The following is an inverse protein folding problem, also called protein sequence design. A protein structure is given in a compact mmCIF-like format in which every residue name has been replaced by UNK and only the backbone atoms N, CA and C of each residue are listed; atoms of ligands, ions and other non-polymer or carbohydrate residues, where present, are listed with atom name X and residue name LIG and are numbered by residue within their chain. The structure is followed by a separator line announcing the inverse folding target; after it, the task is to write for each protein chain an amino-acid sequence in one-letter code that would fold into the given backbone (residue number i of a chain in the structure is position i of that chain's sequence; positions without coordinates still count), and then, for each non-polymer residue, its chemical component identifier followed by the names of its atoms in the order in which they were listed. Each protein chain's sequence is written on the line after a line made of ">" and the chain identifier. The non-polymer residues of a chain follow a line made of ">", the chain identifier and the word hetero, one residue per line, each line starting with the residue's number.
data_IF_440256975179
#
_entry.id   IF_440256975179
#
_cell.length_a   1.000
_cell.length_b   1.000
_cell.length_c   1.000
_cell.angle_alpha   90.00
_cell.angle_beta   90.00
_cell.angle_gamma   90.00
#
_symmetry.space_group_name_H-M   'P 1'
#
loop_
_entity.id
_entity.type
_entity.pdbx_description
1 polymer ?
#
# COMPACT_ATOMS: atom_id res chain seq x y z
N UNK A 1 -6.43 4.23 -27.60
CA UNK A 1 -6.03 5.37 -27.01
C UNK A 1 -5.35 5.57 -25.59
N UNK A 2 -4.83 5.02 -25.35
CA UNK A 2 -4.21 4.95 -24.33
C UNK A 2 -3.74 6.13 -23.66
N UNK A 3 -4.43 6.50 -22.80
CA UNK A 3 -4.26 7.69 -21.74
C UNK A 3 -3.62 7.13 -20.71
N UNK A 4 -1.54 6.92 -21.06
CA UNK A 4 -0.68 6.95 -20.19
C UNK A 4 -1.22 7.95 -19.10
N UNK A 5 -1.62 7.62 -18.43
CA UNK A 5 -1.45 8.57 -17.11
C UNK A 5 -0.48 9.55 -16.94
N UNK A 6 -0.68 10.83 -16.77
CA UNK A 6 1.14 11.60 -16.74
C UNK A 6 1.39 10.59 -15.32
N UNK A 7 2.41 9.94 -15.23
CA UNK A 7 2.88 9.50 -14.13
C UNK A 7 4.22 9.66 -14.05
N UNK A 8 4.78 10.51 -13.43
CA UNK A 8 6.48 10.87 -13.38
C UNK A 8 6.95 9.88 -12.05
N UNK A 9 7.68 9.45 -12.08
CA UNK A 9 8.62 8.57 -11.10
C UNK A 9 9.61 8.93 -11.11
N UNK A 10 10.32 9.23 -9.73
CA UNK A 10 11.78 9.47 -9.75
C UNK A 10 12.35 9.05 -8.27
N UNK A 11 13.47 9.43 -7.74
CA UNK A 11 14.34 8.86 -6.62
C UNK A 11 15.13 9.97 -6.06
N UNK A 12 15.31 10.05 -5.22
CA UNK A 12 16.23 11.00 -4.33
C UNK A 12 17.28 10.53 -3.04
N UNK A 13 18.23 10.58 -2.86
CA UNK A 13 19.29 9.98 -1.96
C UNK A 13 20.17 11.51 -1.55
N UNK A 14 20.30 11.38 -0.25
CA UNK A 14 21.14 12.20 0.74
C UNK A 14 21.92 11.31 1.76
N UNK A 15 23.38 11.73 2.19
CA UNK A 15 23.77 11.15 3.21
C UNK A 15 23.80 12.27 4.28
N UNK A 16 23.20 11.83 5.97
CA UNK A 16 23.45 12.42 6.39
C UNK A 16 24.97 13.18 7.27
N UNK A 17 25.03 13.99 8.02
CA UNK A 17 26.13 13.70 8.72
C UNK A 17 26.57 13.02 9.55
N UNK A 18 25.75 11.96 9.76
CA UNK A 18 26.13 10.90 10.76
C UNK A 18 26.41 9.58 10.23
N UNK A 19 26.12 9.76 8.72
CA UNK A 19 26.85 9.01 6.99
C UNK A 19 25.82 7.87 6.98
N UNK A 20 24.63 8.28 7.79
CA UNK A 20 23.02 7.13 7.25
C UNK A 20 22.83 7.42 5.40
N UNK A 21 22.17 7.10 4.71
CA UNK A 21 21.69 7.29 3.57
C UNK A 21 20.29 6.96 3.72
N UNK A 22 19.58 8.36 3.35
CA UNK A 22 18.04 8.77 3.22
C UNK A 22 18.09 8.31 1.64
N UNK A 23 16.99 7.73 1.47
CA UNK A 23 16.60 7.55 0.16
C UNK A 23 15.21 8.00 0.12
N UNK A 24 14.09 8.46 -1.21
CA UNK A 24 12.73 8.89 -1.15
C UNK A 24 13.04 8.19 -2.51
N UNK A 25 12.13 7.50 -2.91
CA UNK A 25 11.30 6.83 -4.48
C UNK A 25 10.30 7.89 -4.57
N UNK A 26 9.57 8.55 -5.70
CA UNK A 26 7.65 8.77 -5.81
C UNK A 26 7.51 8.44 -6.93
N UNK A 27 5.99 8.11 -6.83
CA UNK A 27 4.74 8.57 -8.36
C UNK A 27 4.41 9.45 -8.04
N UNK A 28 3.91 10.21 -9.17
CA UNK A 28 3.62 11.64 -9.09
C UNK A 28 2.42 11.26 -10.42
N UNK A 29 1.33 11.06 -9.84
CA UNK A 29 0.20 10.94 -10.82
C UNK A 29 -1.14 11.90 -10.41
N UNK A 30 -2.32 11.32 -10.80
CA UNK A 30 -3.46 11.84 -10.76
C UNK A 30 -3.86 11.98 -9.27
N UNK A 31 -3.47 11.18 -8.86
CA UNK A 31 -3.32 11.11 -6.43
C UNK A 31 -2.62 11.67 -6.39
N UNK A 32 -2.08 12.55 -6.95
CA UNK A 32 -0.74 13.83 -6.09
C UNK A 32 0.38 13.16 -6.24
N UNK A 33 1.44 13.36 -5.23
CA UNK A 33 2.71 12.91 -4.67
C UNK A 33 3.07 11.69 -4.12
N UNK A 34 3.29 10.78 -4.28
CA UNK A 34 3.39 10.18 -3.12
C UNK A 34 4.68 9.39 -3.39
N UNK A 35 5.17 9.89 -1.72
CA UNK A 35 6.53 9.35 -1.68
C UNK A 35 6.55 8.11 -0.62
N UNK A 36 7.51 7.19 -0.87
CA UNK A 36 8.39 6.19 -0.22
C UNK A 36 9.68 6.15 0.21
N UNK A 37 9.62 5.82 1.38
CA UNK A 37 10.89 6.32 1.99
C UNK A 37 11.07 5.65 3.35
N UNK A 38 12.25 4.64 3.90
CA UNK A 38 12.11 3.92 5.19
C UNK A 38 11.69 4.95 6.50
N UNK A 39 11.82 6.30 6.14
CA UNK A 39 12.46 7.67 6.87
C UNK A 39 10.99 8.09 7.40
N UNK A 40 9.88 7.90 6.46
CA UNK A 40 9.14 8.64 6.09
C UNK A 40 7.86 8.25 7.60
N UNK A 41 6.39 9.20 7.80
CA UNK A 41 5.54 8.25 8.70
C UNK A 41 4.77 7.33 7.86
N UNK A 42 4.40 6.55 8.24
CA UNK A 42 3.80 5.02 7.80
C UNK A 42 2.39 5.98 8.34
N UNK A 43 1.30 5.32 7.93
CA UNK A 43 -0.01 5.21 8.14
C UNK A 43 0.00 4.52 9.60
N UNK A 44 -0.88 4.57 10.57
CA UNK A 44 -1.15 3.73 11.73
C UNK A 44 -1.44 2.31 11.24
N UNK A 45 -0.81 1.60 11.85
CA UNK A 45 -1.37 0.04 12.10
C UNK A 45 -2.76 -0.27 11.27
N UNK A 46 -3.52 -0.67 10.21
CA UNK A 46 -4.69 -1.03 10.07
C UNK A 46 -5.72 -1.50 11.36
N UNK A 47 -6.71 -1.30 11.49
CA UNK A 47 -7.31 -1.42 12.82
C UNK A 47 -7.65 -2.89 12.67
N UNK A 48 -7.61 -3.89 13.85
CA UNK A 48 -7.87 -5.39 13.32
C UNK A 48 -8.81 -5.87 12.69
N UNK A 49 -9.21 -6.84 12.13
CA UNK A 49 -10.38 -7.32 11.36
C UNK A 49 -11.38 -7.25 12.64
N UNK A 50 -12.75 -6.85 12.14
CA UNK A 50 -13.57 -6.96 13.49
C UNK A 50 -14.10 -8.75 13.54
N UNK A 51 -14.08 -8.91 14.67
CA UNK A 51 -14.14 -10.40 15.16
C UNK A 51 -15.27 -11.09 14.17
N UNK A 52 -16.32 -10.19 14.27
CA UNK A 52 -17.53 -10.83 13.17
C UNK A 52 -17.16 -11.08 11.81
N UNK A 53 -16.37 -10.54 11.03
CA UNK A 53 -15.91 -10.69 9.69
C UNK A 53 -14.97 -12.09 9.68
N UNK A 54 -14.15 -11.81 10.60
CA UNK A 54 -12.89 -13.28 10.70
C UNK A 54 -14.20 -14.19 11.17
N UNK A 55 -15.31 -14.14 11.67
CA UNK A 55 -16.12 -15.29 11.87
C UNK A 55 -16.77 -15.88 10.61
N UNK A 56 -17.16 -14.94 9.68
CA UNK A 56 -17.79 -14.86 8.36
C UNK A 56 -16.72 -15.49 7.49
N UNK A 57 -15.65 -15.13 7.08
CA UNK A 57 -14.48 -15.75 6.49
C UNK A 57 -14.23 -17.41 6.68
N UNK A 58 -14.02 -17.15 8.32
CA UNK A 58 -14.11 -18.81 8.66
C UNK A 58 -15.12 -19.99 8.44
N UNK A 59 -16.76 -19.50 8.54
CA UNK A 59 -18.32 -20.08 7.99
C UNK A 59 -17.91 -19.98 6.41
N UNK A 60 -18.09 -18.88 5.40
CA UNK A 60 -17.33 -19.46 4.12
C UNK A 60 -16.76 -20.60 3.77
N UNK A 61 -15.73 -20.36 3.77
CA UNK A 61 -14.35 -21.79 4.36
C UNK A 61 -14.86 -22.54 4.73
N UNK A 62 -15.61 -22.86 5.83
CA UNK A 62 -16.29 -24.23 5.98
C UNK A 62 -17.24 -24.39 5.37
N UNK A 63 -18.34 -23.58 4.71
CA UNK A 63 -19.68 -24.08 4.12
C UNK A 63 -19.18 -23.08 2.43
N UNK A 64 -18.58 -23.91 1.28
CA UNK A 64 -18.65 -23.58 0.16
C UNK A 64 -19.39 -24.03 -0.43
N UNK A 65 -20.18 -22.83 -1.07
CA UNK A 65 -21.47 -22.55 -1.92
C UNK A 65 -20.82 -23.68 -2.75
N UNK A 66 -22.07 -24.67 -2.80
CA UNK A 66 -22.68 -26.04 -4.07
C UNK A 66 -23.89 -24.84 -4.74
N UNK A 67 -23.97 -24.94 -5.74
CA UNK A 67 -24.67 -24.75 -6.87
C UNK A 67 -25.40 -26.06 -6.86
N UNK A 68 -26.87 -26.48 -6.83
CA UNK A 68 -27.58 -27.57 -6.52
C UNK A 68 -28.50 -27.20 -8.26
N UNK A 69 -27.64 -27.48 -9.13
CA UNK A 69 -28.10 -27.52 -10.47
C UNK A 69 -29.15 -28.20 -10.61
#
# INVERSE_FOLDING_TARGET
>A
MDEAALEVTGSNAYKSPEGDVYSVSYVANEFGYQPQGAHLPTPPAPVPIPDYIARAIEYIAAHPYTEKK
#
